data_IF_399864562399
#
_entry.id   IF_399864562399
#
_cell.length_a   1.000
_cell.length_b   1.000
_cell.length_c   1.000
_cell.angle_alpha   90.00
_cell.angle_beta   90.00
_cell.angle_gamma   90.00
#
_symmetry.space_group_name_H-M   'P 1'
#
loop_
_entity.id
_entity.type
_entity.pdbx_description
1 polymer ?
#
# COMPACT_ATOMS: atom_id res chain seq x y z
N UNK A 1 -20.81 10.34 0.90
CA UNK A 1 -19.09 10.57 0.54
C UNK A 1 -19.25 8.51 -0.28
N UNK A 2 -19.39 8.77 -1.69
CA UNK A 2 -19.90 7.51 -2.08
C UNK A 2 -18.55 5.96 -2.08
N UNK A 3 -18.96 5.35 -1.56
CA UNK A 3 -18.24 4.26 -2.01
C UNK A 3 -17.09 3.75 -3.59
N UNK A 4 -17.98 4.27 -4.03
CA UNK A 4 -17.42 4.47 -5.52
C UNK A 4 -16.29 4.23 -6.20
N UNK A 5 -14.83 4.92 -5.75
CA UNK A 5 -13.78 5.19 -6.20
C UNK A 5 -12.55 3.60 -6.02
N UNK A 6 -12.91 3.32 -4.53
CA UNK A 6 -12.42 2.40 -4.04
C UNK A 6 -12.33 0.77 -5.29
N UNK A 7 -13.75 0.39 -5.51
CA UNK A 7 -14.01 -0.74 -6.18
C UNK A 7 -13.76 -0.76 -7.73
N UNK A 8 -12.98 0.35 -7.91
CA UNK A 8 -13.03 1.12 -9.79
C UNK A 8 -10.99 0.95 -9.60
N UNK A 9 -10.38 0.68 -8.36
CA UNK A 9 -8.77 0.60 -8.55
C UNK A 9 -8.50 -1.34 -8.34
N UNK A 10 -8.01 -1.88 -8.95
CA UNK A 10 -6.88 -3.22 -8.67
C UNK A 10 -5.42 -2.81 -8.71
N UNK A 11 -4.94 -3.82 -7.55
CA UNK A 11 -3.28 -4.48 -7.80
C UNK A 11 -3.69 -5.76 -7.61
N UNK A 12 -2.95 -6.29 -8.33
CA UNK A 12 -2.71 -7.85 -8.84
C UNK A 12 -1.02 -7.82 -9.30
N UNK A 13 -0.97 -9.10 -8.41
CA UNK A 13 0.67 -9.56 -8.05
C UNK A 13 0.30 -10.92 -9.23
N UNK A 14 0.89 -11.31 -10.17
CA UNK A 14 1.25 -12.26 -10.96
C UNK A 14 2.91 -12.99 -10.82
N UNK A 15 2.89 -14.17 -10.40
CA UNK A 15 4.01 -14.80 -10.27
C UNK A 15 4.38 -15.65 -11.49
N UNK A 16 5.53 -15.80 -12.62
CA UNK A 16 5.66 -16.77 -13.29
C UNK A 16 7.28 -16.95 -12.69
N UNK A 17 7.92 -17.87 -14.20
CA UNK A 17 8.98 -18.11 -13.96
C UNK A 17 10.52 -17.33 -14.01
N UNK A 18 10.22 -15.98 -14.85
CA UNK A 18 10.78 -14.81 -14.80
C UNK A 18 10.89 -13.67 -13.38
N UNK A 19 10.09 -14.11 -12.26
CA UNK A 19 10.03 -13.19 -10.79
C UNK A 19 8.21 -13.21 -10.96
N UNK A 20 8.17 -11.90 -9.98
CA UNK A 20 6.54 -11.12 -9.70
C UNK A 20 6.90 -10.07 -10.74
N UNK A 21 5.58 -9.90 -11.33
CA UNK A 21 5.27 -8.86 -12.34
C UNK A 21 3.88 -8.41 -11.24
N UNK A 22 4.05 -7.16 -10.34
CA UNK A 22 2.71 -6.05 -10.32
C UNK A 22 2.19 -5.17 -11.15
N UNK A 23 0.95 -5.31 -11.13
CA UNK A 23 -0.24 -4.48 -12.04
C UNK A 23 -1.02 -3.98 -11.61
N UNK A 24 -1.35 -2.83 -12.23
CA UNK A 24 -2.38 -2.13 -11.78
C UNK A 24 -3.40 -1.28 -12.72
N UNK A 25 -4.80 -1.32 -12.23
CA UNK A 25 -5.34 -0.93 -13.27
C UNK A 25 -6.62 -0.03 -12.42
N UNK A 26 -7.12 0.86 -13.39
CA UNK A 26 -7.83 1.92 -12.83
C UNK A 26 -9.06 1.03 -13.86
N UNK A 27 -10.18 1.10 -13.39
CA UNK A 27 -12.06 0.58 -14.58
C UNK A 27 -12.49 1.44 -15.66
N UNK A 28 -11.46 2.57 -15.71
CA UNK A 28 -11.36 3.45 -17.14
C UNK A 28 -10.56 2.80 -18.10
N UNK A 29 -9.67 1.95 -17.89
CA UNK A 29 -8.22 1.34 -18.82
C UNK A 29 -9.03 0.31 -19.24
N UNK A 30 -8.58 0.30 -20.28
CA UNK A 30 -8.44 -1.18 -21.05
C UNK A 30 -7.76 -2.04 -20.78
N UNK A 31 -6.44 -1.69 -20.58
CA UNK A 31 -5.06 -2.54 -20.43
C UNK A 31 -4.57 -2.08 -19.14
N UNK A 32 -4.46 -3.30 -18.09
CA UNK A 32 -3.66 -2.86 -16.67
C UNK A 32 -2.74 -2.33 -16.93
N UNK A 33 -1.37 -1.71 -15.89
CA UNK A 33 -0.23 -1.22 -16.24
C UNK A 33 0.79 -1.97 -15.26
N UNK A 34 1.72 -2.25 -15.71
CA UNK A 34 2.74 -2.91 -14.91
C UNK A 34 3.63 -1.61 -14.15
N UNK A 35 3.62 -1.93 -12.45
CA UNK A 35 4.38 -1.07 -11.70
C UNK A 35 5.81 -1.60 -11.90
N UNK A 36 6.92 -1.04 -12.50
CA UNK A 36 8.35 -1.47 -12.67
C UNK A 36 8.86 -1.45 -11.25
N UNK A 37 8.33 -0.21 -10.64
CA UNK A 37 9.47 -0.19 -9.32
C UNK A 37 8.84 -1.29 -8.30
N UNK A 38 7.96 -2.36 -8.02
CA UNK A 38 7.92 -3.57 -7.85
C UNK A 38 8.28 -4.76 -8.21
N UNK A 39 8.73 -4.50 -9.83
CA UNK A 39 9.95 -6.08 -9.94
C UNK A 39 10.20 -6.31 -8.96
N UNK A 40 9.93 -7.67 -8.63
CA UNK A 40 10.87 -8.80 -7.95
C UNK A 40 10.20 -8.40 -7.14
N UNK A 41 9.19 -8.21 -6.31
CA UNK A 41 8.66 -8.17 -4.91
C UNK A 41 7.29 -8.68 -5.27
N UNK A 42 6.81 -9.70 -4.64
CA UNK A 42 5.65 -9.98 -4.33
C UNK A 42 4.95 -9.03 -3.54
N UNK A 43 4.03 -8.64 -4.02
CA UNK A 43 2.48 -7.94 -3.17
C UNK A 43 1.54 -8.89 -2.87
N UNK A 44 1.47 -9.30 -1.38
CA UNK A 44 0.66 -9.85 -0.83
C UNK A 44 -0.90 -9.24 -0.37
N UNK A 45 -0.88 -7.86 0.20
CA UNK A 45 -1.74 -7.41 0.49
C UNK A 45 -1.28 -5.57 0.18
N UNK A 46 -2.67 -4.90 0.03
CA UNK A 46 -2.59 -3.49 -0.29
C UNK A 46 -3.75 -2.85 0.88
N UNK A 47 -3.30 -1.90 1.55
CA UNK A 47 -4.02 -0.93 2.40
C UNK A 47 -4.15 0.32 1.65
N UNK A 48 -5.37 0.68 1.10
CA UNK A 48 -5.89 2.20 0.20
C UNK A 48 -6.61 3.40 1.53
N UNK A 49 -5.88 4.29 1.09
CA UNK A 49 -5.78 5.43 2.27
C UNK A 49 -7.53 5.87 1.25
N UNK A 50 -8.50 5.33 2.36
CA UNK A 50 -10.10 5.69 1.38
C UNK A 50 -10.51 6.99 1.58
N UNK A 51 -9.63 8.03 2.58
CA UNK A 51 -10.42 8.99 2.89
C UNK A 51 -9.57 10.22 1.57
N UNK A 52 -8.76 9.86 1.34
CA UNK A 52 -7.73 10.80 0.25
C UNK A 52 -8.09 10.25 -1.27
N UNK A 53 -7.81 9.48 -1.42
CA UNK A 53 -8.25 8.43 -3.10
C UNK A 53 -9.03 9.55 -3.75
N UNK A 54 -8.58 9.79 -4.97
CA UNK A 54 -9.23 10.39 -5.74
C UNK A 54 -9.29 10.02 -7.07
N UNK A 55 -10.17 10.03 -8.06
CA UNK A 55 -10.21 9.94 -9.61
C UNK A 55 -8.54 9.52 -10.71
N UNK A 56 -8.01 10.78 -10.06
CA UNK A 56 -6.70 11.42 -10.45
C UNK A 56 -5.14 10.52 -9.84
N UNK A 57 -5.57 10.17 -8.69
CA UNK A 57 -4.52 9.19 -8.14
C UNK A 57 -5.27 8.43 -6.84
N UNK A 58 -4.05 7.53 -6.62
CA UNK A 58 -4.52 6.85 -5.45
C UNK A 58 -4.19 7.27 -4.02
N UNK A 59 -3.32 8.31 -4.24
CA UNK A 59 -2.99 8.81 -2.79
C UNK A 59 -1.53 7.93 -2.11
N UNK A 60 -1.05 8.04 -1.02
CA UNK A 60 -0.66 7.43 -0.39
C UNK A 60 -1.28 5.51 -0.44
N UNK A 61 -0.89 4.80 -0.09
CA UNK A 61 -1.14 3.59 -0.41
C UNK A 61 -0.03 3.05 0.12
N UNK A 62 -0.26 1.72 1.16
CA UNK A 62 0.77 0.66 1.73
C UNK A 62 0.62 -0.60 0.92
N UNK A 63 1.61 -1.13 0.82
CA UNK A 63 1.65 -2.27 -0.09
C UNK A 63 2.74 -2.94 1.28
N UNK A 64 2.16 -4.57 1.24
CA UNK A 64 2.72 -5.61 2.28
C UNK A 64 3.26 -6.71 1.37
N UNK A 65 4.62 -7.11 1.35
CA UNK A 65 4.95 -8.00 0.10
C UNK A 65 5.08 -9.50 1.46
N UNK A 66 5.64 -10.48 0.76
CA UNK A 66 6.15 -11.97 1.18
C UNK A 66 7.05 -12.03 2.06
N UNK A 67 8.34 -10.70 2.28
CA UNK A 67 9.10 -11.20 2.57
C UNK A 67 8.73 -10.04 4.42
N UNK A 68 7.83 -10.03 4.57
CA UNK A 68 7.24 -9.37 5.95
C UNK A 68 7.68 -7.45 5.93
N UNK A 69 7.97 -6.90 4.70
CA UNK A 69 8.20 -5.47 4.43
C UNK A 69 6.76 -4.69 4.22
N UNK A 70 6.66 -3.30 4.48
CA UNK A 70 5.90 -2.96 4.35
C UNK A 70 6.57 -1.82 3.04
N UNK A 71 5.50 -1.02 2.00
CA UNK A 71 6.22 -0.05 1.24
C UNK A 71 4.57 0.68 1.42
N UNK A 72 5.20 2.42 1.29
CA UNK A 72 4.65 3.01 0.67
C UNK A 72 4.32 3.87 -0.67
N UNK A 73 3.44 4.13 -1.38
CA UNK A 73 3.53 3.98 -2.60
C UNK A 73 2.25 5.11 -3.23
N UNK A 74 2.42 6.06 -4.16
CA UNK A 74 1.27 6.39 -4.82
C UNK A 74 1.63 6.36 -6.51
N UNK A 75 0.11 6.14 -6.88
CA UNK A 75 0.07 5.96 -8.21
C UNK A 75 -0.69 7.24 -9.06
N UNK A 76 -0.33 7.95 -10.09
CA UNK A 76 -1.36 9.02 -10.89
C UNK A 76 -1.55 8.24 -12.06
N UNK A 77 -2.69 8.36 -11.97
CA UNK A 77 -3.73 7.46 -13.07
C UNK A 77 -3.60 8.44 -14.16
N UNK A 78 -3.25 9.85 -14.54
CA UNK A 78 -3.06 10.51 -15.83
C UNK A 78 -2.05 9.68 -16.45
N UNK A 79 -0.60 10.10 -15.33
CA UNK A 79 0.62 9.66 -15.80
C UNK A 79 1.05 7.83 -15.32
N UNK A 80 0.05 7.50 -15.21
CA UNK A 80 0.30 5.69 -15.58
C UNK A 80 1.34 4.93 -14.74
N UNK A 81 2.15 6.24 -13.81
CA UNK A 81 2.88 5.36 -13.29
C UNK A 81 3.29 5.54 -11.68
N UNK A 82 3.77 5.06 -10.99
CA UNK A 82 4.19 5.13 -9.18
C UNK A 82 5.25 6.08 -9.53
N UNK A 83 4.41 7.46 -8.65
CA UNK A 83 5.18 8.54 -8.24
C UNK A 83 6.39 8.43 -7.60
N UNK A 84 6.36 7.12 -6.24
CA UNK A 84 7.67 6.96 -5.78
C UNK A 84 7.08 6.18 -5.00
N UNK A 85 8.23 5.20 -3.89
CA UNK A 85 8.22 3.70 -3.69
C UNK A 85 9.37 4.05 -2.44
N UNK A 86 8.69 3.88 -1.22
CA UNK A 86 8.89 4.43 0.08
C UNK A 86 9.09 2.83 0.81
N UNK A 87 10.54 2.28 1.26
CA UNK A 87 10.15 1.11 2.13
C UNK A 87 9.81 1.72 3.97
N UNK A 88 8.92 1.34 4.36
CA UNK A 88 8.31 1.91 5.76
C UNK A 88 9.05 1.22 6.82
N UNK A 89 9.01 -0.27 6.82
CA UNK A 89 9.13 -1.47 7.97
C UNK A 89 9.51 -2.43 7.22
N UNK A 90 10.22 -3.45 7.57
CA UNK A 90 10.96 -4.55 7.30
C UNK A 90 10.47 -5.72 8.78
N UNK A 91 9.96 -6.12 8.89
CA UNK A 91 9.59 -7.35 9.81
C UNK A 91 11.19 -8.51 9.72
N UNK A 92 11.91 -7.75 10.65
CA UNK A 92 13.81 -8.84 10.87
C UNK A 92 13.54 -10.09 11.49
N UNK A 93 12.57 -9.74 12.77
CA UNK A 93 12.62 -10.47 13.65
C UNK A 93 12.08 -12.37 13.06
N UNK A 94 11.06 -12.42 12.35
CA UNK A 94 10.74 -13.62 11.69
C UNK A 94 10.05 -13.13 10.48
N UNK A 95 10.72 -13.51 9.03
CA UNK A 95 10.19 -13.04 7.74
C UNK A 95 8.83 -13.86 7.66
N UNK A 96 7.94 -13.26 7.78
CA UNK A 96 6.52 -14.02 7.25
C UNK A 96 5.96 -13.28 6.77
N UNK A 97 5.01 -13.49 5.35
CA UNK A 97 4.49 -13.22 4.68
C UNK A 97 3.25 -12.13 5.01
N UNK A 98 3.02 -11.19 4.83
CA UNK A 98 1.58 -10.42 5.41
C UNK A 98 0.53 -10.63 4.33
N UNK A 99 -0.44 -11.31 5.00
CA UNK A 99 -1.31 -11.79 3.83
C UNK A 99 -2.73 -10.53 4.14
N UNK A 100 -2.80 -9.90 5.02
CA UNK A 100 -4.02 -8.89 5.01
C UNK A 100 -3.44 -7.72 5.59
N UNK A 101 -3.78 -6.26 5.39
CA UNK A 101 -3.76 -4.86 5.15
C UNK A 101 -4.81 -4.27 5.44
N UNK A 102 -4.53 -3.77 6.27
CA UNK A 102 -6.13 -2.54 6.70
C UNK A 102 -5.66 -0.91 7.01
N UNK A 103 -5.65 0.27 6.75
CA UNK A 103 -5.41 1.23 7.01
C UNK A 103 -6.71 2.15 7.07
N UNK A 104 -6.37 3.03 8.86
CA UNK A 104 -7.62 3.51 9.16
C UNK A 104 -7.28 5.09 9.36
N UNK A 105 -8.37 6.17 9.46
CA UNK A 105 -7.53 7.67 9.58
C UNK A 105 -8.44 7.64 10.58
N UNK A 106 -7.31 8.17 11.39
CA UNK A 106 -7.88 8.89 13.01
C UNK A 106 -7.72 10.50 13.02
N UNK A 107 -8.76 11.23 13.18
CA UNK A 107 -8.68 12.44 13.05
C UNK A 107 -8.52 12.67 14.79
N UNK A 108 -7.24 13.11 14.91
CA UNK A 108 -6.87 13.87 16.28
C UNK A 108 -6.47 15.37 16.38
N UNK A 109 -6.74 15.90 17.39
CA UNK A 109 -7.05 17.48 18.12
C UNK A 109 -5.72 17.83 17.34
N UNK A 110 -4.75 16.90 17.20
CA UNK A 110 -3.72 17.55 16.85
C UNK A 110 -2.95 17.35 15.26
N UNK A 111 -4.08 16.68 14.58
CA UNK A 111 -3.71 16.25 13.11
C UNK A 111 -4.75 14.96 12.64
N UNK A 112 -3.91 14.28 11.16
CA UNK A 112 -4.02 13.33 10.84
C UNK A 112 -3.30 12.02 11.45
N UNK A 113 -3.83 10.86 12.26
CA UNK A 113 -3.06 9.78 12.36
C UNK A 113 -3.47 8.61 11.47
N UNK A 114 -2.58 7.49 10.76
CA UNK A 114 -3.35 6.27 10.31
C UNK A 114 -2.89 5.44 11.22
N UNK A 115 -3.91 4.53 11.55
CA UNK A 115 -3.71 3.45 11.88
C UNK A 115 -3.67 2.18 10.91
N UNK A 116 -2.39 1.33 11.00
CA UNK A 116 -2.47 0.43 9.89
C UNK A 116 -2.31 -0.94 10.71
N UNK A 117 -3.28 -1.89 10.42
CA UNK A 117 -3.70 -3.63 10.83
C UNK A 117 -2.74 -4.15 10.33
N UNK A 118 -1.89 -5.46 10.43
CA UNK A 118 -1.53 -5.96 9.45
C UNK A 118 -1.65 -7.45 9.73
N UNK A 119 -1.79 -8.38 8.64
CA UNK A 119 -2.06 -9.88 9.10
C UNK A 119 -0.76 -10.48 9.01
N UNK A 120 -0.20 -11.66 9.34
CA UNK A 120 0.80 -12.68 9.43
C UNK A 120 0.29 -14.21 9.60
N UNK A 121 -0.05 -15.01 9.27
CA UNK A 121 0.09 -16.43 9.68
C UNK A 121 -0.24 -16.74 10.63
N UNK A 122 1.09 -16.27 11.80
CA UNK A 122 0.88 -16.35 13.12
C UNK A 122 0.79 -14.94 13.74
N UNK A 123 0.99 -14.07 13.11
CA UNK A 123 0.71 -12.58 14.13
C UNK A 123 -0.23 -11.47 13.30
N UNK A 124 -1.34 -10.91 14.94
CA UNK A 124 -1.27 -9.65 13.84
C UNK A 124 -1.06 -8.56 14.56
N UNK A 125 -0.35 -7.30 13.94
CA UNK A 125 0.39 -6.13 14.16
C UNK A 125 -0.78 -5.33 14.04
N UNK A 126 -0.60 -4.07 15.01
CA UNK A 126 -0.78 -3.00 14.72
C UNK A 126 0.32 -2.01 14.96
N UNK A 127 0.23 -0.58 13.73
CA UNK A 127 1.04 0.21 14.20
C UNK A 127 0.21 1.60 13.92
N UNK A 128 0.63 2.82 14.78
CA UNK A 128 0.73 3.72 14.82
C UNK A 128 1.33 4.47 14.18
N UNK A 129 1.11 5.36 12.78
CA UNK A 129 1.68 6.24 11.52
C UNK A 129 1.04 7.48 12.10
N UNK A 130 2.16 8.54 12.19
CA UNK A 130 2.49 9.98 12.01
C UNK A 130 1.33 10.39 10.71
N UNK A 131 1.31 11.39 10.27
CA UNK A 131 1.53 12.09 9.13
C UNK A 131 1.70 11.18 8.18
N UNK A 132 1.17 11.30 6.93
CA UNK A 132 2.29 10.40 5.45
C UNK A 132 2.25 12.32 4.91
N UNK A 133 3.52 13.20 5.50
CA UNK A 133 3.79 14.34 4.56
C UNK A 133 4.99 13.49 3.58
N UNK A 134 4.72 13.61 3.04
CA UNK A 134 6.10 13.34 2.17
C UNK A 134 7.74 13.63 2.56
N UNK A 135 7.45 14.03 3.91
CA UNK A 135 8.64 14.40 4.68
C UNK A 135 9.53 13.26 5.19
N UNK A 136 10.32 12.81 5.60
CA UNK A 136 10.76 11.31 5.56
C UNK A 136 10.41 10.45 7.46
N UNK A 137 9.92 11.05 7.72
CA UNK A 137 9.29 11.18 9.31
C UNK A 137 8.34 9.61 9.58
N UNK A 138 7.42 9.39 8.37
CA UNK A 138 6.49 8.63 8.72
C UNK A 138 7.38 7.21 9.35
N UNK A 139 7.29 7.03 10.66
CA UNK A 139 7.85 5.50 11.75
C UNK A 139 6.77 4.90 11.98
N UNK A 140 6.85 3.47 11.77
CA UNK A 140 5.59 2.42 12.58
C UNK A 140 6.43 2.34 13.80
N UNK A 141 5.46 2.95 14.38
CA UNK A 141 5.57 2.71 16.30
C UNK A 141 4.75 1.03 16.15
N UNK A 142 5.44 -0.03 16.62
CA UNK A 142 5.13 -1.41 17.14
C UNK A 142 4.17 -0.94 18.44
N UNK A 143 2.87 -1.10 18.64
CA UNK A 143 2.77 -1.56 20.07
C UNK A 143 2.65 -3.00 20.57
#
# INVERSE_FOLDING_TARGET
>A
MTLEWVILMCIATVIGSSGADTYYTHAKWTKPHILSKLKGLVVNAVAWNRLHITEASTREIILATDNGQFYEMAVDVKDKMAKYMKLLFELKELPEAFTGLQMETASVHNGTRFYVMAVAPTRLYSFAVGSFKGDGDSKFLQN
#
